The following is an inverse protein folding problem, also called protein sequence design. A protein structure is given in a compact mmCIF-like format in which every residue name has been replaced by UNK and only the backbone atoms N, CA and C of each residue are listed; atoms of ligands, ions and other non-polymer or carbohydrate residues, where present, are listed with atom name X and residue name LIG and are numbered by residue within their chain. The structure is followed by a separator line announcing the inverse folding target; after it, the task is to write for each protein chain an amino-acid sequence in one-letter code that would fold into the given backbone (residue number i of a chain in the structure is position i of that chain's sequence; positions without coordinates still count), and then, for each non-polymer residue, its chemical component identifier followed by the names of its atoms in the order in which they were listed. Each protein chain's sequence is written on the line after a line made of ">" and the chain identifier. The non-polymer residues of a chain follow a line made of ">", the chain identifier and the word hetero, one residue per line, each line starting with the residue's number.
data_IF_173188770019
#
_entry.id   IF_173188770019
#
_cell.length_a   1.000
_cell.length_b   1.000
_cell.length_c   1.000
_cell.angle_alpha   90.00
_cell.angle_beta   90.00
_cell.angle_gamma   90.00
#
_symmetry.space_group_name_H-M   'P 1'
#
loop_
_entity.id
_entity.type
_entity.pdbx_description
1 polymer ?
#
# COMPACT_ATOMS: atom_id res chain seq x y z
N UNK A 1 -95.29 -23.50 -22.14
CA UNK A 1 -95.32 -24.89 -22.65
C UNK A 1 -93.46 -24.45 -23.05
N UNK A 2 -92.82 -25.09 -22.05
CA UNK A 2 -92.27 -26.26 -22.18
C UNK A 2 -90.93 -25.91 -23.06
N UNK A 3 -89.42 -26.01 -22.70
CA UNK A 3 -88.76 -26.61 -22.08
C UNK A 3 -87.01 -26.02 -22.25
N UNK A 4 -86.59 -26.03 -20.77
CA UNK A 4 -85.16 -26.99 -20.82
C UNK A 4 -83.98 -27.32 -20.94
N UNK A 5 -83.03 -26.48 -20.31
CA UNK A 5 -81.81 -27.42 -20.34
C UNK A 5 -80.88 -28.03 -21.35
N UNK A 6 -79.47 -27.20 -21.10
CA UNK A 6 -78.34 -28.01 -20.02
C UNK A 6 -76.94 -27.28 -20.01
N UNK A 7 -76.64 -26.77 -18.81
CA UNK A 7 -75.14 -26.44 -18.66
C UNK A 7 -74.18 -27.90 -19.28
N UNK A 8 -73.17 -28.09 -18.88
CA UNK A 8 -72.11 -27.56 -18.01
C UNK A 8 -70.95 -27.61 -18.75
N UNK A 9 -69.85 -27.13 -17.33
CA UNK A 9 -68.57 -27.59 -17.38
C UNK A 9 -67.55 -27.56 -18.03
N UNK A 10 -66.45 -27.07 -18.03
CA UNK A 10 -64.98 -27.34 -18.69
C UNK A 10 -64.61 -25.90 -18.15
N UNK A 11 -63.97 -25.74 -17.03
CA UNK A 11 -62.65 -24.67 -16.23
C UNK A 11 -62.30 -25.13 -15.33
N UNK A 12 -61.50 -26.09 -15.24
CA UNK A 12 -60.49 -26.72 -14.44
C UNK A 12 -59.00 -27.01 -15.00
N UNK A 13 -58.61 -27.03 -15.95
CA UNK A 13 -57.32 -27.38 -16.31
C UNK A 13 -56.49 -26.12 -16.89
N UNK A 14 -56.34 -25.43 -16.39
CA UNK A 14 -55.55 -24.31 -17.24
C UNK A 14 -54.50 -23.35 -15.67
N UNK A 15 -55.01 -23.51 -14.28
CA UNK A 15 -54.20 -23.28 -13.55
C UNK A 15 -52.98 -23.94 -12.79
N UNK A 16 -53.11 -25.55 -13.11
CA UNK A 16 -51.50 -26.22 -13.03
C UNK A 16 -50.35 -25.81 -13.55
N UNK A 17 -50.14 -25.16 -14.65
CA UNK A 17 -49.27 -24.96 -15.15
C UNK A 17 -48.15 -24.44 -15.34
N UNK A 18 -48.55 -22.95 -14.77
CA UNK A 18 -48.14 -22.20 -14.09
C UNK A 18 -47.20 -22.00 -12.98
N UNK A 19 -47.44 -22.60 -12.19
CA UNK A 19 -46.76 -22.72 -11.04
C UNK A 19 -45.49 -23.66 -10.93
N UNK A 20 -45.36 -24.91 -11.87
CA UNK A 20 -44.21 -25.24 -12.03
C UNK A 20 -43.03 -24.86 -12.52
N UNK A 21 -43.17 -23.72 -13.23
CA UNK A 21 -41.91 -23.01 -14.26
C UNK A 21 -41.34 -22.45 -13.43
N UNK A 22 -41.58 -21.48 -12.11
CA UNK A 22 -41.02 -20.88 -11.00
C UNK A 22 -39.99 -21.44 -10.24
N UNK A 23 -40.65 -22.45 -9.33
CA UNK A 23 -40.02 -23.30 -8.80
C UNK A 23 -38.77 -24.03 -9.34
N UNK A 24 -38.13 -24.49 -10.85
CA UNK A 24 -36.94 -24.99 -10.91
C UNK A 24 -35.97 -24.24 -11.26
N UNK A 25 -36.46 -22.37 -11.64
CA UNK A 25 -34.99 -21.64 -11.27
C UNK A 25 -34.30 -21.46 -10.36
N UNK A 26 -34.80 -21.05 -9.20
CA UNK A 26 -34.07 -20.96 -7.83
C UNK A 26 -33.24 -21.82 -7.70
N UNK A 27 -33.28 -23.06 -7.63
CA UNK A 27 -32.12 -24.05 -7.15
C UNK A 27 -31.27 -24.28 -8.50
N UNK A 28 -31.56 -24.08 -9.81
CA UNK A 28 -30.65 -23.79 -10.79
C UNK A 28 -29.70 -22.76 -10.87
N UNK A 29 -30.13 -21.90 -10.27
CA UNK A 29 -29.64 -20.39 -10.20
C UNK A 29 -28.23 -20.59 -8.71
N UNK A 30 -28.99 -21.25 -7.32
CA UNK A 30 -27.68 -22.00 -6.41
C UNK A 30 -27.19 -22.46 -6.56
N UNK A 31 -27.41 -23.36 -7.99
CA UNK A 31 -26.30 -24.63 -8.08
C UNK A 31 -25.08 -23.86 -9.16
N UNK A 32 -25.38 -22.79 -10.07
CA UNK A 32 -24.71 -22.51 -10.81
C UNK A 32 -23.29 -21.59 -9.81
N UNK A 33 -23.76 -20.99 -8.69
CA UNK A 33 -23.15 -20.29 -7.47
C UNK A 33 -21.81 -21.43 -7.07
N UNK A 34 -22.37 -22.78 -6.60
CA UNK A 34 -21.76 -23.39 -5.64
C UNK A 34 -20.58 -24.19 -6.82
N UNK A 35 -20.73 -23.82 -8.17
CA UNK A 35 -19.70 -24.42 -9.71
C UNK A 35 -18.37 -23.09 -10.06
N UNK A 36 -18.38 -22.22 -9.35
CA UNK A 36 -17.63 -21.35 -9.27
C UNK A 36 -16.35 -21.55 -9.26
N UNK A 37 -15.55 -21.87 -10.20
CA UNK A 37 -14.31 -22.17 -9.56
C UNK A 37 -13.63 -21.09 -8.23
N UNK A 38 -12.47 -21.63 -7.52
CA UNK A 38 -12.27 -20.51 -6.70
C UNK A 38 -11.76 -19.94 -7.65
N UNK A 39 -11.61 -18.44 -7.41
CA UNK A 39 -10.72 -17.53 -7.68
C UNK A 39 -9.21 -17.78 -7.61
N UNK A 40 -8.46 -18.26 -8.01
CA UNK A 40 -7.15 -18.25 -8.41
C UNK A 40 -6.04 -17.15 -7.80
N UNK A 41 -5.41 -17.19 -6.46
CA UNK A 41 -4.86 -16.18 -6.23
C UNK A 41 -3.50 -16.02 -7.22
N UNK A 42 -3.42 -14.73 -8.21
CA UNK A 42 -2.50 -14.48 -9.12
C UNK A 42 -1.00 -14.71 -8.09
N UNK A 43 -0.18 -15.00 -8.40
CA UNK A 43 1.00 -15.26 -7.41
C UNK A 43 2.19 -14.86 -8.09
N UNK A 44 2.85 -14.13 -8.42
CA UNK A 44 4.50 -13.39 -8.95
C UNK A 44 5.17 -14.52 -8.11
N UNK A 45 6.32 -14.76 -8.66
CA UNK A 45 7.59 -15.53 -7.81
C UNK A 45 8.69 -14.50 -8.72
N UNK A 46 9.56 -13.97 -7.53
CA UNK A 46 10.30 -13.00 -7.97
C UNK A 46 11.78 -13.80 -7.25
N UNK A 47 13.14 -14.17 -8.04
CA UNK A 47 14.10 -14.61 -7.64
C UNK A 47 14.98 -13.62 -7.94
N UNK A 48 15.83 -13.35 -6.60
CA UNK A 48 17.23 -12.36 -6.68
C UNK A 48 18.25 -13.29 -6.24
N UNK A 49 19.87 -12.77 -6.85
CA UNK A 49 21.25 -13.22 -5.79
C UNK A 49 21.22 -12.75 -4.28
N UNK A 50 20.12 -12.04 -3.73
CA UNK A 50 20.36 -11.02 -2.65
C UNK A 50 19.65 -10.95 -1.88
N UNK A 51 18.96 -11.51 -0.81
CA UNK A 51 17.55 -11.10 -0.12
C UNK A 51 17.54 -9.36 0.62
N UNK A 52 16.56 -9.16 1.08
CA UNK A 52 16.71 -7.78 1.58
C UNK A 52 17.67 -7.85 2.86
N UNK A 53 18.58 -7.69 3.26
CA UNK A 53 18.73 -7.67 5.39
C UNK A 53 17.86 -7.12 5.94
N UNK A 54 16.95 -5.96 6.05
CA UNK A 54 16.42 -5.66 6.95
C UNK A 54 15.25 -5.31 6.12
N UNK A 55 13.98 -4.86 7.27
CA UNK A 55 12.70 -4.44 6.72
C UNK A 55 12.41 -2.69 7.59
N UNK A 56 14.02 -2.35 7.95
CA UNK A 56 14.18 -0.71 8.58
C UNK A 56 13.95 -0.07 7.15
N UNK A 57 13.08 0.73 6.52
CA UNK A 57 12.92 1.34 5.80
C UNK A 57 14.11 2.23 5.40
N UNK A 58 15.26 2.57 6.28
CA UNK A 58 16.23 4.10 6.81
C UNK A 58 17.50 3.19 7.16
N UNK A 59 17.66 1.66 7.08
CA UNK A 59 18.89 1.45 7.73
C UNK A 59 19.35 1.55 6.79
N UNK A 60 19.63 0.94 5.63
CA UNK A 60 20.39 0.35 4.62
C UNK A 60 19.91 1.25 2.95
N UNK A 61 20.94 1.96 2.67
CA UNK A 61 20.44 2.43 1.34
C UNK A 61 21.16 1.05 -0.08
N UNK A 62 20.30 -0.15 -0.51
CA UNK A 62 21.16 -0.73 -1.59
C UNK A 62 19.70 -1.11 -1.99
N UNK A 63 20.13 -1.94 -3.23
CA UNK A 63 19.20 -2.13 -4.08
C UNK A 63 18.30 -3.44 -3.76
N UNK A 64 18.30 -4.55 -3.40
CA UNK A 64 17.96 -5.73 -2.72
C UNK A 64 16.57 -4.72 -1.59
N UNK A 65 17.06 -4.32 -0.79
CA UNK A 65 15.98 -3.61 0.04
C UNK A 65 15.21 -2.70 -0.30
N UNK A 66 15.51 -2.04 -1.33
CA UNK A 66 14.83 -0.95 -1.53
C UNK A 66 13.09 -2.21 -2.65
N UNK A 67 14.35 -3.06 -3.52
CA UNK A 67 13.23 -3.58 -3.62
C UNK A 67 11.82 -4.17 -3.20
N UNK A 68 12.12 -4.76 -2.01
CA UNK A 68 10.81 -5.28 -1.14
C UNK A 68 10.72 -4.07 -0.69
N UNK A 69 11.00 -3.30 -0.02
CA UNK A 69 10.63 -2.21 1.04
C UNK A 69 9.37 -1.25 0.13
N UNK A 70 10.01 -1.11 -1.34
CA UNK A 70 8.53 -0.55 -2.03
C UNK A 70 7.52 -1.03 -2.43
N UNK A 71 7.53 -2.06 -1.98
CA UNK A 71 6.57 -3.35 -2.10
C UNK A 71 5.64 -2.77 -0.46
N UNK A 72 6.25 -2.40 0.05
CA UNK A 72 5.60 -2.57 1.62
C UNK A 72 5.48 -0.82 2.34
N UNK A 73 6.38 0.14 1.83
CA UNK A 73 6.41 1.50 2.03
C UNK A 73 6.22 2.24 1.16
N UNK A 74 5.84 3.71 0.96
CA UNK A 74 5.17 4.39 0.17
C UNK A 74 6.83 5.43 0.34
N UNK A 75 7.12 6.68 -0.01
CA UNK A 75 7.79 7.50 -0.48
C UNK A 75 6.46 8.70 -0.79
N UNK A 76 6.71 9.89 -0.37
CA UNK A 76 6.38 11.35 -0.97
C UNK A 76 5.83 11.28 -2.51
N UNK A 77 7.16 11.05 -3.23
CA UNK A 77 6.81 11.07 -4.65
C UNK A 77 7.89 9.17 -5.64
N UNK A 78 7.34 8.85 -6.14
CA UNK A 78 7.96 8.03 -7.28
C UNK A 78 8.76 8.62 -8.44
N UNK A 79 9.21 7.47 -8.99
CA UNK A 79 9.95 7.95 -10.51
C UNK A 79 9.84 6.69 -10.96
N UNK A 80 8.90 7.04 -11.91
CA UNK A 80 8.78 6.26 -13.21
C UNK A 80 9.97 5.68 -14.25
N UNK A 81 9.84 4.88 -14.92
CA UNK A 81 10.56 4.08 -15.81
C UNK A 81 11.64 5.13 -16.84
N UNK A 82 10.51 5.97 -17.13
CA UNK A 82 10.95 7.32 -18.09
C UNK A 82 11.37 8.47 -17.25
N UNK A 83 12.03 7.97 -16.39
CA UNK A 83 12.31 9.20 -15.18
C UNK A 83 11.55 10.39 -14.75
N UNK A 84 10.32 10.28 -15.04
CA UNK A 84 9.21 11.39 -14.48
C UNK A 84 8.77 10.75 -13.06
N UNK A 85 8.72 12.39 -12.28
CA UNK A 85 7.96 12.04 -11.25
C UNK A 85 6.69 12.27 -10.99
N UNK A 86 5.94 10.96 -10.11
CA UNK A 86 4.70 10.95 -9.85
C UNK A 86 4.36 10.92 -8.58
N UNK A 87 2.89 12.02 -8.12
CA UNK A 87 2.28 11.69 -7.00
C UNK A 87 2.46 10.33 -6.25
N UNK A 88 2.45 9.91 -5.09
CA UNK A 88 2.36 9.23 -3.71
C UNK A 88 1.56 9.52 -2.66
N UNK A 89 2.14 9.56 -1.74
CA UNK A 89 1.77 10.55 -0.57
C UNK A 89 1.70 11.70 -0.12
N UNK A 90 2.68 12.64 -1.07
CA UNK A 90 2.21 13.71 -1.53
C UNK A 90 1.31 14.01 -3.03
N UNK A 91 0.70 14.65 -2.96
CA UNK A 91 -0.22 14.62 -4.02
C UNK A 91 -0.01 16.04 -4.72
N UNK A 92 0.64 17.00 -4.44
CA UNK A 92 1.66 17.98 -4.82
C UNK A 92 2.86 18.18 -4.74
N UNK A 93 3.54 19.47 -4.85
CA UNK A 93 4.73 19.58 -4.27
C UNK A 93 5.27 21.27 -4.98
N UNK A 94 5.38 21.99 -4.44
CA UNK A 94 6.08 23.44 -5.15
C UNK A 94 6.95 24.27 -4.25
N UNK A 95 7.69 25.06 -4.69
CA UNK A 95 8.44 26.26 -3.80
C UNK A 95 7.27 27.19 -3.60
N UNK A 96 7.63 27.34 -2.38
CA UNK A 96 6.76 29.03 -2.12
C UNK A 96 7.54 30.19 -2.70
N UNK A 97 7.08 31.61 -2.18
CA UNK A 97 7.91 32.78 -2.26
C UNK A 97 9.10 32.53 -1.99
N UNK A 98 9.82 31.76 -0.72
CA UNK A 98 11.02 31.52 -0.62
C UNK A 98 11.73 29.88 -1.95
N UNK A 99 12.43 30.42 -2.30
CA UNK A 99 13.21 29.67 -2.90
C UNK A 99 13.57 28.11 -2.44
N UNK A 100 14.04 28.69 -1.16
CA UNK A 100 15.09 27.12 -0.21
C UNK A 100 14.00 26.44 0.14
N UNK A 101 12.90 26.94 0.50
CA UNK A 101 11.20 25.88 0.99
C UNK A 101 10.40 25.39 -0.50
N UNK A 102 9.97 24.23 -0.10
CA UNK A 102 8.93 23.48 -0.95
C UNK A 102 7.98 23.23 0.01
N UNK A 103 6.72 23.04 -0.60
CA UNK A 103 5.56 22.92 0.00
C UNK A 103 5.61 21.25 -0.51
N UNK A 104 5.35 20.54 0.07
CA UNK A 104 4.25 19.51 -0.23
C UNK A 104 2.73 19.23 0.37
N UNK A 105 2.05 18.89 -0.19
CA UNK A 105 -0.14 18.70 -0.06
C UNK A 105 0.59 17.24 0.00
N UNK A 106 -0.34 16.53 1.07
CA UNK A 106 -0.19 14.97 1.22
C UNK A 106 -1.52 14.71 1.18
N UNK A 107 -1.50 13.46 0.87
CA UNK A 107 -3.29 12.45 0.43
C UNK A 107 -4.11 12.80 2.11
N UNK A 108 -5.16 12.91 1.97
CA UNK A 108 -5.80 12.30 2.85
C UNK A 108 -6.47 11.37 3.45
N UNK A 109 -7.08 10.76 3.88
CA UNK A 109 -7.55 8.73 3.89
C UNK A 109 -6.31 7.98 3.84
N UNK A 110 -5.26 8.38 3.81
CA UNK A 110 -4.41 6.75 3.36
C UNK A 110 -3.87 6.42 4.92
N UNK A 111 -4.16 4.99 4.99
CA UNK A 111 -4.21 4.40 6.23
C UNK A 111 -2.54 3.47 6.43
N UNK A 112 -1.92 2.96 7.35
CA UNK A 112 -0.85 2.23 7.56
C UNK A 112 -1.58 0.68 7.08
N UNK A 113 -0.66 -0.14 7.29
CA UNK A 113 -0.97 -1.54 7.57
C UNK A 113 -1.62 -2.21 8.54
N UNK A 114 -1.54 -1.12 9.84
CA UNK A 114 -2.24 -1.43 10.87
C UNK A 114 -3.49 -0.59 11.22
N UNK A 115 -3.79 -0.07 10.16
CA UNK A 115 -5.08 0.77 10.26
C UNK A 115 -5.29 2.13 10.17
N UNK A 116 -4.00 2.29 11.17
CA UNK A 116 -3.38 4.01 11.60
C UNK A 116 -3.25 4.80 10.46
N UNK A 117 -3.65 6.50 11.06
CA UNK A 117 -3.93 7.61 9.76
C UNK A 117 -2.70 8.16 9.48
N UNK A 118 -2.19 7.86 8.18
CA UNK A 118 -0.89 9.16 7.93
C UNK A 118 -1.04 10.22 7.69
N UNK A 119 -0.52 10.77 8.14
CA UNK A 119 -0.75 12.57 8.35
C UNK A 119 1.12 13.52 8.25
N UNK A 120 0.87 14.63 8.21
CA UNK A 120 2.22 15.13 8.34
C UNK A 120 3.39 14.95 9.35
N UNK A 121 2.34 14.40 10.72
CA UNK A 121 3.72 13.93 11.70
C UNK A 121 4.32 12.79 11.00
N UNK A 122 4.31 12.28 10.46
CA UNK A 122 4.84 10.78 10.28
C UNK A 122 5.89 10.82 9.07
N UNK A 123 5.49 12.29 8.23
CA UNK A 123 6.62 12.66 7.36
C UNK A 123 7.68 13.16 8.18
N UNK A 124 7.37 14.32 8.84
CA UNK A 124 8.34 14.98 9.92
C UNK A 124 9.11 14.02 10.38
N UNK A 125 8.79 13.05 11.21
CA UNK A 125 9.33 11.41 11.65
C UNK A 125 9.74 10.58 10.98
N UNK A 126 9.92 10.36 9.92
CA UNK A 126 10.44 9.76 8.99
C UNK A 126 11.67 10.25 8.44
N UNK A 127 11.19 11.88 7.99
CA UNK A 127 12.43 12.41 7.36
C UNK A 127 13.53 12.99 8.44
N UNK A 128 12.93 13.50 10.21
CA UNK A 128 14.17 13.19 11.08
C UNK A 128 15.25 12.05 10.96
N UNK A 129 14.38 10.91 11.15
CA UNK A 129 14.86 9.63 11.26
C UNK A 129 15.95 8.83 9.86
N UNK A 130 15.19 9.44 8.61
CA UNK A 130 16.32 9.00 7.72
C UNK A 130 17.21 10.15 7.41
N UNK A 131 17.49 11.55 8.70
CA UNK A 131 18.61 11.94 8.34
C UNK A 131 19.65 11.92 10.23
N UNK A 132 19.03 10.50 10.78
CA UNK A 132 19.53 10.14 12.51
C UNK A 132 21.01 9.43 11.58
N UNK A 133 22.25 9.69 12.42
CA UNK A 133 23.23 8.94 12.33
C UNK A 133 23.19 7.71 11.81
N UNK A 134 22.53 7.14 12.25
CA UNK A 134 22.34 5.40 12.38
C UNK A 134 21.99 5.21 10.57
N UNK A 135 21.12 6.20 10.08
CA UNK A 135 20.39 6.29 8.73
C UNK A 135 21.92 6.10 7.77
N UNK A 136 21.65 5.62 6.40
CA UNK A 136 22.20 4.94 5.49
C UNK A 136 21.31 6.18 4.19
N UNK A 137 20.32 6.59 4.51
CA UNK A 137 19.62 7.81 3.73
C UNK A 137 19.92 8.47 3.86
N UNK A 138 20.95 8.99 5.13
CA UNK A 138 21.29 10.43 5.50
C UNK A 138 21.77 11.56 4.24
N UNK A 139 22.66 10.73 3.06
CA UNK A 139 23.60 11.35 2.46
C UNK A 139 22.63 11.69 1.55
N UNK A 140 21.28 11.48 1.28
CA UNK A 140 20.46 12.08 0.35
C UNK A 140 19.94 13.13 0.50
N UNK A 141 19.94 13.50 1.91
CA UNK A 141 19.00 14.46 2.58
C UNK A 141 20.14 15.43 3.41
N UNK A 142 21.32 15.75 2.78
CA UNK A 142 22.23 16.69 3.12
C UNK A 142 21.77 18.23 3.30
N UNK A 143 21.12 18.42 2.05
CA UNK A 143 20.75 19.54 1.93
C UNK A 143 19.63 20.40 2.76
N UNK A 144 18.89 19.20 2.95
CA UNK A 144 17.40 19.49 4.34
C UNK A 144 18.31 20.01 5.39
N UNK A 145 18.11 21.33 5.75
CA UNK A 145 17.93 22.14 7.14
C UNK A 145 16.72 21.88 8.24
N UNK A 146 15.38 22.09 7.45
CA UNK A 146 14.26 22.04 8.36
C UNK A 146 12.58 21.24 7.87
N UNK A 147 12.38 20.70 8.55
CA UNK A 147 11.06 20.00 8.12
C UNK A 147 9.82 20.27 9.29
N UNK A 148 8.82 21.54 8.50
CA UNK A 148 7.93 22.05 9.52
C UNK A 148 6.50 21.39 9.18
N UNK A 149 5.67 21.04 10.13
CA UNK A 149 4.28 20.92 9.54
C UNK A 149 3.27 22.08 9.38
N UNK A 150 3.01 22.54 8.71
CA UNK A 150 2.28 23.38 8.21
C UNK A 150 0.56 23.31 8.55
N UNK A 151 0.49 22.36 8.67
CA UNK A 151 -0.68 21.80 8.93
C UNK A 151 -1.10 19.71 8.69
N UNK A 152 -2.32 19.40 9.64
CA UNK A 152 -2.15 17.60 9.36
C UNK A 152 -1.74 17.13 8.06
N UNK A 153 -1.75 18.30 6.95
CA UNK A 153 -1.91 17.04 5.33
C UNK A 153 -1.01 18.47 4.59
N UNK A 154 -0.29 19.33 5.55
CA UNK A 154 0.64 20.21 4.29
C UNK A 154 2.19 20.34 5.28
N UNK A 155 3.28 20.10 4.60
CA UNK A 155 4.84 20.51 5.41
C UNK A 155 5.00 21.31 4.18
N UNK A 156 6.14 22.12 4.73
CA UNK A 156 7.71 22.67 4.11
C UNK A 156 8.50 22.00 4.43
N UNK A 157 9.45 21.92 3.60
CA UNK A 157 10.94 20.98 3.65
C UNK A 157 11.72 22.24 2.95
N UNK A 158 12.58 23.04 4.28
CA UNK A 158 13.50 23.86 3.85
C UNK A 158 14.53 23.17 3.80
N UNK A 159 15.76 23.63 2.50
CA UNK A 159 16.85 23.56 2.09
C UNK A 159 18.03 24.44 2.81
N UNK A 160 18.81 24.63 2.33
CA UNK A 160 20.04 25.32 2.58
C UNK A 160 20.49 26.20 1.72
N UNK A 161 19.55 26.18 0.98
CA UNK A 161 19.89 27.25 -0.89
C UNK A 161 18.69 26.64 -1.40
N UNK A 162 18.77 27.33 -2.67
CA UNK A 162 17.72 26.87 -3.57
C UNK A 162 17.76 25.50 -4.34
N UNK A 163 17.08 24.32 -4.15
CA UNK A 163 17.32 22.68 -4.33
C UNK A 163 16.38 22.37 -5.52
N UNK A 164 16.72 22.54 -7.00
CA UNK A 164 15.37 22.17 -7.71
C UNK A 164 15.68 20.54 -7.63
N UNK A 165 16.22 20.00 -6.98
CA UNK A 165 16.48 18.36 -7.67
C UNK A 165 15.74 17.86 -5.42
N UNK A 166 15.10 18.70 -4.79
CA UNK A 166 14.83 17.70 -3.60
C UNK A 166 14.06 17.17 -3.81
N UNK A 167 12.75 17.55 -4.59
CA UNK A 167 11.75 15.92 -4.84
C UNK A 167 12.37 14.64 -5.35
N UNK A 168 13.69 14.83 -6.45
CA UNK A 168 14.17 13.35 -6.69
C UNK A 168 14.77 12.52 -6.19
N UNK A 169 15.25 13.38 -4.73
CA UNK A 169 16.02 13.40 -3.54
C UNK A 169 15.48 12.26 -2.48
N UNK A 170 14.08 12.71 -2.27
CA UNK A 170 12.76 11.68 -1.61
C UNK A 170 12.49 10.64 -1.91
N UNK A 171 12.56 9.99 -3.22
CA UNK A 171 11.82 8.86 -3.73
C UNK A 171 12.24 7.91 -3.48
N UNK A 172 12.85 7.59 -2.69
CA UNK A 172 14.27 6.33 -1.74
C UNK A 172 13.70 6.80 -0.17
N UNK A 173 13.34 7.75 0.41
CA UNK A 173 12.85 8.33 1.47
C UNK A 173 11.42 7.78 2.06
N UNK A 174 11.18 6.52 2.44
CA UNK A 174 9.94 5.66 2.73
C UNK A 174 9.19 6.03 3.97
N UNK A 175 7.88 6.40 3.85
CA UNK A 175 7.12 6.62 4.97
C UNK A 175 6.83 5.68 6.12
N UNK A 176 7.28 5.96 7.51
CA UNK A 176 7.18 5.19 8.66
C UNK A 176 5.79 5.89 9.42
N UNK A 177 5.04 4.86 10.47
CA UNK A 177 4.60 5.36 10.80
C UNK A 177 4.97 5.90 12.38
N UNK A 178 5.16 7.30 12.78
CA UNK A 178 5.40 7.41 14.29
C UNK A 178 5.07 6.78 15.09
N UNK A 179 3.88 6.85 15.06
CA UNK A 179 3.36 6.38 16.08
C UNK A 179 3.71 4.54 16.58
N UNK A 180 3.28 4.03 15.39
CA UNK A 180 3.96 2.38 15.35
C UNK A 180 5.63 2.61 15.73
N UNK A 181 6.06 3.24 15.28
CA UNK A 181 7.84 3.20 15.61
C UNK A 181 8.44 3.28 17.09
N UNK A 182 7.13 4.37 17.67
CA UNK A 182 7.31 5.23 18.98
C UNK A 182 6.88 3.83 20.02
N UNK A 183 6.06 3.13 19.47
CA UNK A 183 5.14 1.96 20.23
C UNK A 183 5.98 0.69 20.43
N UNK A 184 6.90 0.13 19.68
CA UNK A 184 8.14 -0.63 19.29
C UNK A 184 9.34 -0.37 19.44
N UNK A 185 10.43 0.71 19.87
CA UNK A 185 10.93 1.70 20.16
C UNK A 185 11.75 1.28 18.91
N UNK A 186 11.36 1.65 17.98
CA UNK A 186 12.14 1.70 16.43
C UNK A 186 12.51 3.06 15.71
N UNK A 187 12.32 4.02 17.03
CA UNK A 187 12.44 5.98 16.90
C UNK A 187 13.84 5.94 16.18
N UNK A 188 14.80 5.37 15.78
CA UNK A 188 16.08 5.30 15.15
C UNK A 188 15.85 4.03 14.39
N UNK A 189 16.72 4.57 13.23
CA UNK A 189 17.46 3.41 12.25
C UNK A 189 18.39 2.43 13.08
N UNK A 190 17.99 1.18 12.54
CA UNK A 190 18.43 0.19 13.09
C UNK A 190 20.33 0.24 12.47
N UNK A 191 21.03 0.31 13.54
CA UNK A 191 22.52 0.40 13.39
C UNK A 191 23.22 -0.51 12.72
N UNK A 192 22.75 -0.56 11.20
CA UNK A 192 23.40 -2.02 10.90
C UNK A 192 24.85 -2.00 10.36
N UNK A 193 26.07 -1.09 10.50
CA UNK A 193 27.12 -1.00 11.03
C UNK A 193 27.84 -1.95 11.95
N UNK A 194 26.48 -1.36 13.44
CA UNK A 194 27.14 -1.69 14.92
C UNK A 194 26.37 -3.40 14.91
N UNK A 195 26.12 -3.93 13.72
CA UNK A 195 25.05 -5.19 13.88
C UNK A 195 23.53 -5.45 15.28
N UNK A 196 23.66 -4.22 15.27
CA UNK A 196 22.40 -3.61 16.44
C UNK A 196 21.06 -3.95 15.61
N UNK A 197 20.42 -4.80 16.17
CA UNK A 197 18.54 -4.82 15.62
C UNK A 197 17.55 -4.48 16.82
N UNK A 198 16.75 -3.17 15.62
CA UNK A 198 15.41 -2.77 16.62
C UNK A 198 14.29 -3.52 16.01
N UNK A 199 13.33 -3.48 16.55
CA UNK A 199 11.86 -4.22 15.97
C UNK A 199 11.79 -3.86 14.66
N UNK A 200 11.59 -2.60 13.96
CA UNK A 200 11.66 -2.61 12.33
C UNK A 200 12.82 -3.25 11.92
N UNK A 201 13.60 -3.84 12.17
CA UNK A 201 14.50 -4.67 11.38
C UNK A 201 13.65 -5.70 11.31
N UNK A 202 12.98 -6.43 11.92
CA UNK A 202 12.07 -7.74 11.18
C UNK A 202 10.62 -7.32 10.71
N UNK A 203 9.84 -6.42 11.50
CA UNK A 203 8.81 -5.96 11.35
C UNK A 203 8.47 -4.54 10.47
N UNK A 204 7.64 -4.74 10.11
CA UNK A 204 7.23 -3.62 9.18
C UNK A 204 5.56 -2.95 9.10
N UNK A 205 5.48 -1.56 9.29
CA UNK A 205 4.10 -1.17 8.83
C UNK A 205 4.13 -0.07 7.89
N UNK A 206 3.99 -0.16 6.78
CA UNK A 206 4.21 0.81 5.34
C UNK A 206 2.28 0.93 5.46
N UNK A 207 2.87 1.99 3.96
CA UNK A 207 1.07 2.04 3.63
C UNK A 207 1.30 1.49 2.08
N UNK A 208 2.43 0.46 1.65
CA UNK A 208 2.01 0.25 0.61
C UNK A 208 1.23 -0.61 -0.19
N UNK A 209 1.19 -1.14 -1.19
CA UNK A 209 0.58 -1.98 -1.85
C UNK A 209 -0.10 -3.26 -1.15
N UNK A 210 1.82 -3.91 -0.33
CA UNK A 210 1.49 -5.44 0.10
C UNK A 210 2.12 -5.32 1.41
N UNK A 211 1.27 -6.07 2.21
CA UNK A 211 1.88 -6.75 3.75
C UNK A 211 2.53 -8.11 4.04
N UNK A 212 3.57 -8.04 5.04
CA UNK A 212 4.15 -9.08 4.72
C UNK A 212 3.07 -10.14 5.82
N UNK A 213 3.39 -11.77 4.63
CA UNK A 213 2.16 -12.71 5.25
C UNK A 213 3.60 -13.28 5.81
N UNK A 214 4.61 -13.34 5.54
CA UNK A 214 5.98 -14.32 6.01
C UNK A 214 7.27 -14.19 5.61
N UNK A 215 8.16 -14.16 6.72
CA UNK A 215 9.33 -14.10 6.28
C UNK A 215 10.36 -15.05 6.61
N UNK A 216 11.17 -15.77 6.53
CA UNK A 216 12.43 -16.64 6.51
C UNK A 216 13.50 -15.94 5.74
N UNK A 217 14.50 -15.12 6.19
CA UNK A 217 15.76 -14.43 5.71
C UNK A 217 16.73 -15.11 4.81
N UNK A 218 17.16 -14.58 4.37
CA UNK A 218 17.85 -15.65 2.75
C UNK A 218 16.98 -16.33 2.29
N UNK A 219 15.97 -16.90 2.80
CA UNK A 219 15.18 -18.28 2.56
C UNK A 219 14.05 -17.77 1.64
N UNK A 220 12.92 -17.13 1.69
CA UNK A 220 11.89 -16.60 1.32
C UNK A 220 10.78 -15.62 1.75
N UNK A 221 10.31 -15.05 1.51
CA UNK A 221 9.56 -13.87 1.50
C UNK A 221 8.47 -13.92 1.02
N UNK A 222 7.14 -13.72 1.67
CA UNK A 222 5.72 -13.59 0.87
C UNK A 222 5.28 -12.68 1.83
N UNK A 223 4.66 -12.01 0.35
CA UNK A 223 3.88 -10.74 0.55
C UNK A 223 2.67 -10.79 0.03
N UNK A 224 1.50 -10.08 0.54
CA UNK A 224 -0.14 -10.10 0.09
C UNK A 224 -0.85 -9.16 -0.11
N UNK A 225 -1.89 -8.98 -0.76
CA UNK A 225 -2.00 -7.59 -0.99
C UNK A 225 -2.84 -6.75 0.23
N UNK A 226 -2.58 -5.47 0.54
CA UNK A 226 -3.08 -4.96 1.60
C UNK A 226 -4.69 -4.46 1.06
N UNK A 227 -5.66 -5.17 1.84
CA UNK A 227 -6.98 -4.48 1.11
C UNK A 227 -7.56 -3.61 1.28
N UNK A 228 -6.53 -2.51 2.70
CA UNK A 228 -6.66 -1.19 2.84
C UNK A 228 -5.77 -0.20 1.66
N UNK A 229 -5.23 -0.86 0.93
CA UNK A 229 -4.30 0.21 -0.04
C UNK A 229 -5.16 1.56 -0.63
N UNK A 230 -5.02 2.24 -0.34
CA UNK A 230 -5.53 4.08 -1.06
C UNK A 230 -5.24 3.52 -2.63
N UNK A 231 -4.64 2.90 -3.34
CA UNK A 231 -3.80 3.54 -4.41
C UNK A 231 -4.47 2.55 -5.86
N UNK A 232 -5.53 1.59 -5.19
CA UNK A 232 -6.22 0.57 -6.07
C UNK A 232 -6.91 1.41 -7.24
N UNK A 233 -7.20 2.27 -7.16
CA UNK A 233 -7.75 3.27 -8.53
C UNK A 233 -6.53 3.72 -8.96
N UNK A 234 -5.33 3.87 -9.11
CA UNK A 234 -4.80 4.48 -9.24
C UNK A 234 -3.48 3.98 -9.99
N UNK A 235 -3.30 3.03 -9.51
CA UNK A 235 -2.16 1.82 -9.40
C UNK A 235 -2.77 0.29 -9.38
N UNK A 236 -3.35 -0.33 -10.36
CA UNK A 236 -4.33 -1.21 -10.50
C UNK A 236 -3.17 -2.52 -10.15
N UNK A 237 -3.83 -3.66 -8.52
CA UNK A 237 -2.72 -4.49 -8.56
C UNK A 237 -3.28 -5.50 -9.12
N UNK A 238 -2.97 -6.44 -9.96
CA UNK A 238 -3.23 -7.73 -10.80
C UNK A 238 -2.41 -9.04 -10.22
N UNK A 239 -1.32 -8.60 -8.94
CA UNK A 239 -1.04 -9.67 -8.21
C UNK A 239 -1.77 -9.71 -6.83
N UNK A 240 -1.98 -11.23 -6.23
CA UNK A 240 -2.38 -11.15 -5.21
C UNK A 240 -1.21 -11.55 -4.49
N UNK A 241 -0.21 -12.90 -4.85
CA UNK A 241 0.35 -12.55 -3.63
C UNK A 241 1.70 -12.56 -4.72
N UNK A 242 2.95 -12.08 -3.93
CA UNK A 242 4.27 -11.87 -4.41
C UNK A 242 5.45 -12.92 -3.00
N UNK A 243 5.72 -13.40 -4.05
CA UNK A 243 6.84 -14.80 -3.41
C UNK A 243 8.51 -13.87 -4.01
N UNK A 244 9.24 -13.14 -3.17
CA UNK A 244 9.94 -13.10 -3.00
C UNK A 244 11.23 -13.96 -2.77
N UNK A 245 12.47 -14.42 -3.85
CA UNK A 245 13.28 -15.92 -3.22
C UNK A 245 14.56 -15.12 -3.82
N UNK A 246 15.17 -15.46 -2.42
CA UNK A 246 16.72 -15.40 -3.09
C UNK A 246 17.46 -16.72 -3.32
N UNK A 247 18.27 -16.19 -4.19
CA UNK A 247 19.09 -17.68 -4.85
C UNK A 247 20.65 -17.41 -5.25
#
# INVERSE_FOLDING_TARGET
>A
MTQRRFLPRLSLLRTHLRTLRTSALLPALAAALLCAPPAQAETLRWARSTDASTLDPHALNNGPNHNLLHQIYEPLIIRTADGKLLPTLATSWALTADPSVWEFKLRKGVKFHDGSLFTADDVLFSLRRARSATSDMRSLLTSITDVTKVDAFTVHIRTNGPNPLLPASLINIQILSAAWAKAHGAEQPQNALAKEENYATRNANGTGPYVIASREQDTRTVLRQFPGYWGKGLFPLEIDELVYLPI
#
